data_IF_802874140348
#
_entry.id   IF_802874140348
#
_cell.length_a   1.000
_cell.length_b   1.000
_cell.length_c   1.000
_cell.angle_alpha   90.00
_cell.angle_beta   90.00
_cell.angle_gamma   90.00
#
_symmetry.space_group_name_H-M   'P 1'
#
loop_
_entity.id
_entity.type
_entity.pdbx_description
1 polymer ?
#
# COMPACT_ATOMS: atom_id res chain seq x y z
N UNK A 1 -2.38 44.93 15.26
CA UNK A 1 -2.75 43.70 14.13
C UNK A 1 -1.35 44.06 13.59
N UNK A 2 -0.50 43.32 14.09
CA UNK A 2 1.30 43.31 13.35
C UNK A 2 1.13 41.95 12.65
N UNK A 3 1.01 42.25 11.18
CA UNK A 3 1.20 41.01 10.48
C UNK A 3 2.57 41.14 9.70
N UNK A 4 3.51 40.23 10.30
CA UNK A 4 4.24 40.27 9.83
C UNK A 4 4.65 39.54 8.41
N UNK A 5 4.78 40.71 7.36
CA UNK A 5 5.11 39.75 6.16
C UNK A 5 6.68 39.26 6.12
N UNK A 6 6.46 38.06 5.52
CA UNK A 6 7.70 37.15 5.50
C UNK A 6 7.67 37.13 3.42
N UNK A 7 8.34 37.85 3.25
CA UNK A 7 8.68 38.15 1.49
C UNK A 7 8.31 36.47 0.60
N UNK A 8 9.26 35.61 0.95
CA UNK A 8 9.11 34.46 0.25
C UNK A 8 8.11 33.30 0.35
N UNK A 9 7.13 33.94 1.71
CA UNK A 9 6.09 32.81 1.98
C UNK A 9 4.42 33.10 1.47
N UNK A 10 4.30 34.64 0.54
CA UNK A 10 3.13 34.98 0.22
C UNK A 10 2.28 34.09 -0.47
N UNK A 11 3.03 33.69 -1.32
CA UNK A 11 2.15 32.62 -2.56
C UNK A 11 1.75 31.07 -1.86
N UNK A 12 2.61 30.55 -0.65
CA UNK A 12 1.62 29.34 0.49
C UNK A 12 0.42 29.81 1.03
N UNK A 13 0.51 31.44 1.45
CA UNK A 13 -0.75 31.11 2.49
C UNK A 13 -1.79 32.05 2.00
N UNK A 14 -1.68 32.64 0.54
CA UNK A 14 -2.74 32.60 -0.16
C UNK A 14 -3.42 31.57 -1.23
N UNK A 15 -2.37 30.35 -1.31
CA UNK A 15 -3.30 29.21 -1.87
C UNK A 15 -3.74 28.51 -0.80
N UNK A 16 -3.58 28.76 0.90
CA UNK A 16 -4.14 27.58 1.86
C UNK A 16 -5.44 28.71 2.19
N UNK A 17 -5.90 29.72 2.15
CA UNK A 17 -6.95 30.62 2.00
C UNK A 17 -8.06 30.22 1.31
N UNK A 18 -7.51 30.11 -0.32
CA UNK A 18 -7.89 29.28 -1.56
C UNK A 18 -8.53 27.79 -1.73
N UNK A 19 -8.17 27.44 -0.45
CA UNK A 19 -8.72 25.92 -0.40
C UNK A 19 -10.26 25.58 0.23
N UNK A 20 -10.86 25.50 -0.70
CA UNK A 20 -12.10 25.32 -0.58
C UNK A 20 -12.24 23.69 -0.15
N UNK A 21 -12.89 23.64 1.69
CA UNK A 21 -13.04 22.38 2.52
C UNK A 21 -13.66 21.71 1.63
N UNK A 22 -13.20 20.66 1.12
CA UNK A 22 -13.78 19.16 0.55
C UNK A 22 -14.18 18.12 1.87
N UNK A 23 -15.06 17.47 1.75
CA UNK A 23 -15.44 16.66 2.71
C UNK A 23 -15.60 15.31 1.99
N UNK A 24 -15.47 13.97 2.33
CA UNK A 24 -15.90 12.95 2.00
C UNK A 24 -16.54 12.33 2.71
N UNK A 25 -17.68 11.50 2.22
CA UNK A 25 -18.69 10.84 3.58
C UNK A 25 -18.82 9.18 2.58
N UNK A 26 -18.17 8.46 3.88
CA UNK A 26 -17.85 7.45 3.25
C UNK A 26 -18.57 5.83 3.84
N UNK A 27 -18.65 4.89 3.73
CA UNK A 27 -19.22 3.80 3.95
C UNK A 27 -18.21 2.29 3.75
N UNK A 28 -17.20 1.80 4.38
CA UNK A 28 -16.71 0.54 4.60
C UNK A 28 -16.69 -0.46 5.04
N UNK A 29 -16.55 -1.37 4.36
CA UNK A 29 -16.80 -3.06 4.81
C UNK A 29 -15.20 -3.73 4.54
N UNK A 30 -14.54 -4.40 5.20
CA UNK A 30 -13.96 -5.17 5.62
C UNK A 30 -13.92 -6.91 5.84
N UNK A 31 -14.18 -7.56 4.87
CA UNK A 31 -14.18 -9.14 5.01
C UNK A 31 -12.37 -9.97 4.92
N UNK A 32 -12.03 -10.32 6.11
CA UNK A 32 -10.86 -11.40 6.12
C UNK A 32 -11.21 -12.53 6.58
N UNK A 33 -10.40 -13.35 5.79
CA UNK A 33 -10.51 -15.30 6.03
C UNK A 33 -9.01 -15.29 6.90
N UNK A 34 -8.68 -15.77 7.61
CA UNK A 34 -7.18 -15.80 8.67
C UNK A 34 -7.22 -17.17 8.51
N UNK A 35 -6.19 -18.06 7.95
CA UNK A 35 -5.83 -19.52 8.34
C UNK A 35 -4.64 -20.10 8.40
N UNK A 36 -3.52 -18.33 9.09
CA UNK A 36 -1.94 -18.54 9.35
C UNK A 36 -2.18 -19.92 10.28
N UNK A 37 -1.12 -20.34 10.55
CA UNK A 37 -0.85 -21.18 12.08
C UNK A 37 -0.07 -20.33 12.68
N UNK A 38 0.29 -18.96 12.53
CA UNK A 38 0.40 -17.98 13.93
C UNK A 38 0.72 -16.45 13.05
N UNK A 39 0.57 -15.97 13.55
CA UNK A 39 -0.26 -14.46 13.57
C UNK A 39 1.29 -13.29 13.12
N UNK A 40 2.14 -13.46 13.91
CA UNK A 40 3.71 -13.07 14.06
C UNK A 40 4.96 -13.73 12.63
N UNK A 41 5.00 -14.80 12.96
CA UNK A 41 5.36 -15.46 11.81
C UNK A 41 4.90 -16.59 11.78
N UNK A 42 4.08 -16.51 10.76
CA UNK A 42 3.33 -17.67 9.79
C UNK A 42 4.37 -18.66 8.91
N UNK A 43 3.98 -19.65 9.55
CA UNK A 43 5.14 -20.80 8.61
C UNK A 43 3.91 -21.26 7.05
N UNK A 44 2.79 -21.53 7.71
CA UNK A 44 1.65 -22.03 7.18
C UNK A 44 0.45 -21.36 6.90
N UNK A 45 -0.22 -21.50 5.66
CA UNK A 45 -1.81 -21.11 5.63
C UNK A 45 -1.58 -19.67 4.86
N UNK A 46 -2.85 -19.19 4.56
CA UNK A 46 -3.30 -18.41 3.83
C UNK A 46 -4.17 -16.82 4.76
N UNK A 47 -3.97 -15.63 4.12
CA UNK A 47 -4.65 -14.85 4.70
C UNK A 47 -5.15 -14.06 3.41
N UNK A 48 -6.45 -13.94 3.46
CA UNK A 48 -7.42 -13.31 2.13
C UNK A 48 -8.23 -12.04 2.94
N UNK A 49 -8.10 -10.58 2.40
CA UNK A 49 -8.44 -9.20 2.91
C UNK A 49 -9.21 -8.83 1.62
N UNK A 50 -10.30 -8.53 1.63
CA UNK A 50 -11.21 -7.89 0.78
C UNK A 50 -11.74 -6.87 1.65
N UNK A 51 -11.05 -5.35 1.33
CA UNK A 51 -11.76 -3.72 1.65
C UNK A 51 -12.79 -3.26 0.53
N UNK A 52 -14.14 -2.96 0.54
CA UNK A 52 -15.11 -2.17 0.12
C UNK A 52 -15.27 -0.82 0.65
N UNK A 53 -15.50 0.11 0.44
CA UNK A 53 -15.64 1.17 0.09
C UNK A 53 -16.53 1.92 -0.57
N UNK A 54 -17.21 2.78 -0.56
CA UNK A 54 -18.61 3.56 -1.17
C UNK A 54 -18.52 4.71 -0.38
N UNK A 55 -18.33 5.70 -1.07
CA UNK A 55 -18.05 7.48 -0.77
C UNK A 55 -19.34 8.29 -1.78
N UNK A 56 -19.90 9.17 -0.81
CA UNK A 56 -20.97 10.13 -1.76
C UNK A 56 -22.50 9.80 -2.07
N UNK A 57 -22.89 9.94 -3.00
CA UNK A 57 -24.17 9.85 -3.50
C UNK A 57 -25.56 9.93 -2.42
N UNK A 58 -25.98 9.13 -1.92
CA UNK A 58 -26.68 9.28 -0.73
C UNK A 58 -26.10 9.38 0.69
N UNK A 59 -24.72 9.38 0.37
CA UNK A 59 -24.07 9.99 2.36
C UNK A 59 -23.76 10.67 1.77
N UNK A 60 -24.05 12.15 1.01
CA UNK A 60 -23.61 13.10 0.75
C UNK A 60 -21.74 13.36 0.72
N UNK A 61 -20.98 14.22 0.86
CA UNK A 61 -20.09 14.75 0.48
C UNK A 61 -19.48 15.38 -0.92
N UNK A 62 -18.52 15.55 -1.36
CA UNK A 62 -17.96 16.43 -2.42
C UNK A 62 -17.55 15.46 -3.18
N UNK A 63 -17.43 14.12 -2.59
CA UNK A 63 -16.91 12.85 -4.12
C UNK A 63 -17.92 11.77 -4.35
N UNK A 64 -17.95 11.57 -5.37
CA UNK A 64 -18.26 10.23 -5.42
C UNK A 64 -17.94 9.16 -6.06
N UNK A 65 -17.16 8.14 -5.32
CA UNK A 65 -16.25 7.13 -5.48
C UNK A 65 -16.89 5.68 -4.77
N UNK A 66 -16.27 4.69 -5.26
CA UNK A 66 -16.26 3.10 -5.40
C UNK A 66 -14.66 2.80 -5.56
N UNK A 67 -14.46 2.70 -3.95
CA UNK A 67 -12.79 1.71 -3.93
C UNK A 67 -12.77 0.16 -3.69
N UNK A 68 -12.15 -0.51 -4.50
CA UNK A 68 -11.69 -2.09 -3.67
C UNK A 68 -10.18 -2.39 -4.16
N UNK A 69 -10.16 -3.11 -2.47
CA UNK A 69 -8.48 -3.72 -2.33
C UNK A 69 -8.88 -4.93 -2.02
N UNK A 70 -8.42 -5.83 -2.93
CA UNK A 70 -8.42 -7.25 -2.66
C UNK A 70 -7.04 -7.17 -1.99
N UNK A 71 -6.70 -8.42 -1.13
CA UNK A 71 -5.34 -8.82 -0.88
C UNK A 71 -4.89 -10.37 -0.42
N UNK A 72 -4.11 -11.03 -1.02
CA UNK A 72 -3.54 -12.24 -0.45
C UNK A 72 -2.30 -12.72 -0.04
N UNK A 73 -2.16 -12.55 1.09
CA UNK A 73 -1.28 -13.31 1.76
C UNK A 73 -0.82 -15.01 1.78
N UNK A 74 -0.20 -15.63 1.34
CA UNK A 74 0.11 -17.47 1.52
C UNK A 74 1.31 -17.19 1.79
N UNK A 75 1.15 -18.23 2.95
CA UNK A 75 2.47 -18.96 3.58
C UNK A 75 2.77 -20.11 3.15
N UNK A 76 3.89 -20.75 3.10
CA UNK A 76 4.33 -22.55 2.56
C UNK A 76 5.58 -22.41 3.01
N UNK A 77 5.85 -23.42 4.32
CA UNK A 77 6.94 -23.97 4.50
C UNK A 77 7.40 -25.02 3.13
N UNK A 78 8.89 -24.37 3.29
CA UNK A 78 10.08 -25.41 2.43
C UNK A 78 10.81 -26.29 3.13
N UNK A 79 11.68 -27.04 2.57
CA UNK A 79 12.57 -27.94 3.22
C UNK A 79 13.66 -26.48 4.25
N UNK A 80 14.09 -27.10 5.60
CA UNK A 80 15.03 -26.63 6.01
C UNK A 80 14.57 -25.62 6.99
N UNK A 81 13.55 -25.85 7.58
CA UNK A 81 12.55 -24.21 8.08
C UNK A 81 12.87 -23.03 7.03
N UNK A 82 12.91 -23.27 5.60
CA UNK A 82 12.81 -22.30 4.67
C UNK A 82 11.21 -21.51 4.64
N UNK A 83 10.51 -21.04 4.67
CA UNK A 83 9.14 -20.17 4.63
C UNK A 83 9.28 -19.28 3.09
N UNK A 84 8.34 -20.13 2.46
CA UNK A 84 8.08 -18.91 1.17
C UNK A 84 6.90 -18.08 1.37
N UNK A 85 6.66 -16.83 1.71
CA UNK A 85 5.26 -15.73 1.87
C UNK A 85 5.55 -15.51 0.29
N UNK A 86 4.46 -15.25 -0.25
CA UNK A 86 4.08 -14.51 -1.37
C UNK A 86 2.93 -13.54 -0.90
N UNK A 87 2.65 -12.05 -1.47
CA UNK A 87 1.70 -11.68 -0.83
C UNK A 87 1.24 -10.76 -2.80
N UNK A 88 0.16 -11.00 -3.17
CA UNK A 88 -0.54 -10.08 -3.94
C UNK A 88 -1.67 -8.96 -3.72
N UNK A 89 -1.81 -7.98 -4.06
CA UNK A 89 -2.80 -7.19 -3.89
C UNK A 89 -2.99 -6.29 -4.89
N UNK A 90 -4.36 -6.29 -4.90
CA UNK A 90 -5.09 -5.49 -6.61
C UNK A 90 -6.14 -4.38 -5.75
N UNK A 91 -5.74 -3.06 -5.92
CA UNK A 91 -6.43 -1.65 -5.92
C UNK A 91 -7.01 -1.47 -7.24
N UNK A 92 -8.37 -0.77 -7.11
CA UNK A 92 -8.92 -0.44 -7.80
C UNK A 92 -10.24 1.24 -6.94
N UNK A 93 -10.27 2.14 -7.51
CA UNK A 93 -11.28 2.85 -7.12
C UNK A 93 -11.15 3.88 -9.07
N UNK A 94 -13.02 4.26 -8.87
CA UNK A 94 -13.83 4.73 -10.02
C UNK A 94 -14.45 5.42 -9.21
N UNK A 95 -14.39 6.83 -9.77
CA UNK A 95 -15.27 7.94 -9.81
C UNK A 95 -17.10 7.40 -10.08
N UNK A 96 -18.32 7.95 -9.82
CA UNK A 96 -19.64 7.74 -10.04
C UNK A 96 -20.08 8.91 -9.69
N UNK A 97 -21.20 8.95 -10.35
CA UNK A 97 -22.27 10.23 -10.09
C UNK A 97 -22.21 11.82 -10.56
N UNK A 98 -21.75 12.18 -9.45
CA UNK A 98 -21.39 13.77 -9.69
C UNK A 98 -19.56 13.84 -9.82
N UNK A 99 -19.08 13.12 -9.50
CA UNK A 99 -17.63 13.41 -9.35
C UNK A 99 -16.98 12.43 -11.10
N UNK A 100 -16.59 13.41 -11.78
CA UNK A 100 -14.95 13.23 -12.75
C UNK A 100 -14.16 12.36 -12.49
N UNK A 101 -13.61 12.61 -11.04
CA UNK A 101 -12.37 11.75 -10.04
C UNK A 101 -12.40 11.55 -9.12
N UNK A 102 -11.75 10.71 -8.63
CA UNK A 102 -11.88 10.66 -6.69
C UNK A 102 -10.53 11.46 -6.52
N UNK A 103 -10.76 11.43 -4.97
CA UNK A 103 -9.90 12.25 -4.39
C UNK A 103 -8.40 11.95 -4.81
N UNK A 104 -7.35 13.02 -4.80
CA UNK A 104 -5.86 11.98 -4.46
C UNK A 104 -5.22 11.52 -3.53
N UNK A 105 -5.91 11.56 -2.41
CA UNK A 105 -5.50 10.84 -1.39
C UNK A 105 -6.28 9.88 -1.33
N UNK A 106 -7.02 9.23 -1.81
CA UNK A 106 -7.84 7.56 -1.85
C UNK A 106 -6.87 7.06 -2.95
N UNK A 107 -6.43 7.50 -4.10
CA UNK A 107 -5.83 7.05 -5.25
C UNK A 107 -4.54 6.40 -4.56
N UNK A 108 -3.84 5.22 -5.65
CA UNK A 108 -3.23 4.38 -5.29
C UNK A 108 -1.50 5.38 -5.72
N UNK A 109 -0.79 5.18 -4.84
CA UNK A 109 0.59 5.23 -4.97
C UNK A 109 1.62 4.52 -4.44
N UNK A 110 2.61 4.00 -5.10
CA UNK A 110 3.17 2.58 -4.43
C UNK A 110 4.92 3.45 -3.92
N UNK A 111 5.33 2.14 -3.48
CA UNK A 111 6.64 2.72 -3.16
C UNK A 111 7.25 2.81 -1.07
N UNK A 112 8.57 2.39 -0.58
CA UNK A 112 8.73 2.55 0.53
C UNK A 112 8.18 0.89 1.24
N UNK A 113 8.28 0.98 2.39
CA UNK A 113 8.56 -0.26 2.89
C UNK A 113 6.75 -0.78 3.85
N UNK A 114 5.97 0.40 3.49
CA UNK A 114 4.36 -0.12 3.72
C UNK A 114 3.90 -1.35 3.05
N UNK A 115 2.14 -0.88 3.48
CA UNK A 115 1.53 -2.17 2.48
C UNK A 115 1.49 -1.82 1.39
N UNK A 116 1.53 -0.17 0.44
CA UNK A 116 1.52 -0.44 -0.53
C UNK A 116 3.19 -0.43 -1.07
N UNK A 117 3.60 -1.28 -0.45
CA UNK A 117 5.45 -0.99 -0.55
C UNK A 117 6.09 -1.52 -1.79
N UNK A 118 7.19 -0.94 -2.58
CA UNK A 118 7.97 -1.67 -3.74
C UNK A 118 9.57 -1.07 -2.57
N UNK A 119 9.95 -2.28 -2.04
CA UNK A 119 11.09 -1.89 -1.28
C UNK A 119 12.00 -1.58 -2.61
N UNK A 120 13.16 -0.60 -2.03
CA UNK A 120 13.96 0.20 -2.83
C UNK A 120 13.74 1.05 -4.21
N UNK A 121 12.44 1.55 -3.70
CA UNK A 121 11.67 3.25 -4.35
C UNK A 121 11.42 4.05 -3.04
N UNK A 122 11.77 5.19 -2.98
CA UNK A 122 10.92 6.18 -1.55
C UNK A 122 9.64 5.95 -2.36
N UNK A 123 8.99 6.30 -0.49
CA UNK A 123 7.37 6.15 -0.34
C UNK A 123 6.73 7.40 -1.14
N UNK A 124 5.41 6.97 -1.79
CA UNK A 124 4.84 7.21 -2.58
C UNK A 124 5.25 7.56 -3.78
N UNK A 125 6.73 7.12 -4.49
CA UNK A 125 7.33 7.90 -5.95
C UNK A 125 6.66 6.56 -7.04
N UNK A 126 5.98 6.15 -7.03
CA UNK A 126 5.91 5.02 -7.86
C UNK A 126 4.24 5.24 -8.62
N UNK A 127 3.94 5.51 -10.03
CA UNK A 127 2.56 5.75 -10.10
C UNK A 127 2.33 6.85 -11.10
N UNK A 128 1.51 7.39 -11.27
CA UNK A 128 1.28 8.44 -12.54
C UNK A 128 0.78 10.01 -11.37
N UNK A 129 0.94 10.74 -11.72
CA UNK A 129 0.84 12.45 -10.82
C UNK A 129 -0.78 12.30 -10.55
N UNK A 130 -0.78 12.45 -9.21
CA UNK A 130 -1.86 12.47 -8.69
C UNK A 130 -2.93 11.17 -8.64
N UNK A 131 -2.12 10.09 -8.19
CA UNK A 131 -2.17 8.97 -8.16
C UNK A 131 -3.24 8.31 -9.14
N UNK A 132 -2.56 6.60 -9.14
CA UNK A 132 -3.26 5.76 -9.81
C UNK A 132 -4.58 5.34 -8.97
N UNK A 133 -5.57 5.03 -10.38
CA UNK A 133 -7.03 4.47 -10.16
C UNK A 133 -6.84 3.03 -9.83
N UNK A 134 -5.80 2.46 -10.38
CA UNK A 134 -5.30 0.92 -10.05
C UNK A 134 -4.05 0.96 -9.23
N UNK A 135 -3.78 -0.27 -8.72
CA UNK A 135 -2.73 -0.78 -8.44
C UNK A 135 -2.60 -2.40 -8.46
N UNK A 136 -1.66 -2.68 -8.85
CA UNK A 136 -0.57 -4.06 -8.57
C UNK A 136 0.56 -4.07 -7.72
N UNK A 137 0.11 -5.18 -7.23
CA UNK A 137 1.83 -5.20 -6.25
C UNK A 137 1.73 -6.54 -5.77
N UNK A 138 2.57 -7.37 -5.99
CA UNK A 138 3.43 -8.97 -5.82
C UNK A 138 4.53 -8.74 -5.24
N UNK A 139 4.56 -9.52 -4.32
CA UNK A 139 5.89 -9.77 -2.93
C UNK A 139 5.72 -10.94 -2.58
N UNK A 140 7.15 -11.71 -3.13
CA UNK A 140 7.60 -12.79 -2.17
C UNK A 140 8.81 -12.74 -1.70
N UNK A 141 8.98 -13.37 -0.43
CA UNK A 141 10.21 -13.40 0.65
C UNK A 141 10.28 -14.75 0.77
N UNK A 142 11.61 -14.77 0.82
CA UNK A 142 12.12 -16.56 1.88
C UNK A 142 12.73 -16.04 2.61
N UNK A 143 12.02 -16.79 3.80
CA UNK A 143 12.11 -16.29 5.22
C UNK A 143 13.11 -17.80 5.47
N UNK A 144 14.41 -17.34 6.80
CA UNK A 144 15.01 -18.62 7.37
C UNK A 144 15.06 -18.01 8.76
N UNK A 145 14.55 -18.86 9.55
CA UNK A 145 15.01 -18.73 11.16
C UNK A 145 16.20 -18.71 11.64
N UNK A 146 17.00 -17.87 12.11
CA UNK A 146 18.73 -17.51 12.59
C UNK A 146 18.52 -18.18 13.77
N UNK A 147 17.61 -17.26 14.64
CA UNK A 147 17.81 -17.91 16.31
C UNK A 147 16.58 -18.23 16.53
N UNK A 148 15.96 -19.53 16.70
CA UNK A 148 14.63 -19.94 16.56
C UNK A 148 13.70 -19.09 15.83
N UNK A 149 12.51 -18.67 16.88
CA UNK A 149 11.48 -17.76 16.20
C UNK A 149 11.32 -16.26 16.19
N UNK A 150 12.47 -16.08 16.89
CA UNK A 150 13.03 -14.84 17.04
C UNK A 150 13.02 -13.95 16.28
N UNK A 151 14.51 -14.74 15.33
CA UNK A 151 15.46 -13.58 14.56
C UNK A 151 14.95 -14.60 13.18
N UNK A 152 14.15 -13.96 12.06
CA UNK A 152 14.02 -14.48 10.69
C UNK A 152 15.25 -13.36 9.86
N UNK A 153 16.28 -14.20 9.12
CA UNK A 153 16.75 -13.71 7.97
C UNK A 153 15.37 -13.90 6.50
N UNK A 154 15.71 -12.54 5.82
CA UNK A 154 15.00 -13.24 4.65
C UNK A 154 15.34 -12.44 3.40
N UNK A 155 15.19 -13.24 2.38
CA UNK A 155 15.54 -12.52 1.31
C UNK A 155 13.73 -12.34 0.30
N UNK A 156 14.10 -10.74 -0.03
CA UNK A 156 12.92 -10.62 -0.99
C UNK A 156 12.62 -9.79 -2.63
N UNK A 157 11.83 -9.92 -3.26
CA UNK A 157 11.25 -9.89 -4.71
C UNK A 157 10.25 -8.74 -4.22
N UNK A 158 10.26 -7.46 -5.03
CA UNK A 158 9.05 -6.85 -4.99
C UNK A 158 8.41 -6.39 -6.23
N UNK A 159 7.49 -6.67 -6.71
CA UNK A 159 7.13 -5.84 -8.31
C UNK A 159 5.51 -5.28 -8.22
N UNK A 160 5.88 -4.02 -8.40
CA UNK A 160 4.25 -3.13 -8.58
C UNK A 160 4.43 -2.04 -9.33
N UNK A 161 3.02 -2.08 -9.77
CA UNK A 161 2.55 -0.56 -10.62
C UNK A 161 1.28 0.04 -10.30
N UNK A 162 1.03 1.05 -10.02
CA UNK A 162 0.04 2.49 -10.27
C UNK A 162 -0.58 2.92 -11.90
N UNK A 163 -1.51 2.73 -11.89
CA UNK A 163 -1.86 3.40 -13.41
C UNK A 163 -3.23 3.74 -13.19
N UNK A 164 -3.69 4.26 -14.46
CA UNK A 164 -5.01 4.88 -14.81
C UNK A 164 -5.70 4.12 -15.47
N UNK A 165 -5.24 3.92 -16.56
CA UNK A 165 -5.56 2.87 -17.42
C UNK A 165 -5.48 1.45 -17.54
N UNK A 166 -6.27 0.52 -18.06
CA UNK A 166 -5.67 -1.01 -18.06
C UNK A 166 -4.92 -0.84 -19.59
N UNK A 167 -5.07 -0.13 -20.55
CA UNK A 167 -4.17 -0.46 -21.60
C UNK A 167 -2.84 -0.10 -21.55
N UNK A 168 -2.41 1.17 -20.33
CA UNK A 168 -1.31 1.29 -20.12
C UNK A 168 -0.61 0.54 -19.01
N UNK A 169 -0.82 -0.70 -18.36
CA UNK A 169 -0.20 -1.86 -17.89
C UNK A 169 0.52 -2.69 -18.61
N UNK A 170 1.45 -2.68 -18.19
CA UNK A 170 2.49 -3.35 -18.77
C UNK A 170 3.57 -4.23 -17.57
N UNK A 171 3.23 -5.79 -17.76
CA UNK A 171 4.19 -6.65 -16.79
C UNK A 171 5.58 -6.01 -17.07
N UNK A 172 6.53 -5.71 -18.17
CA UNK A 172 7.72 -5.65 -18.11
C UNK A 172 8.10 -4.19 -17.73
N UNK A 173 7.16 -3.29 -17.62
CA UNK A 173 7.21 -1.85 -17.21
C UNK A 173 7.40 -1.60 -15.42
N UNK A 174 6.71 -2.61 -14.60
CA UNK A 174 6.70 -2.95 -13.51
C UNK A 174 7.89 -2.61 -12.56
N UNK A 175 7.36 -1.52 -11.54
CA UNK A 175 8.75 -1.17 -10.89
C UNK A 175 8.88 -2.65 -9.90
N UNK A 176 10.64 -2.61 -10.04
CA UNK A 176 10.96 -4.00 -9.13
C UNK A 176 11.74 -3.60 -8.28
N UNK A 177 12.05 -4.48 -6.70
CA UNK A 177 13.00 -4.26 -5.83
C UNK A 177 13.62 -5.64 -5.61
N UNK A 178 14.90 -5.65 -4.77
CA UNK A 178 15.37 -7.03 -4.50
C UNK A 178 16.07 -6.75 -3.23
N UNK A 179 16.07 -7.12 -2.31
CA UNK A 179 16.74 -7.33 -1.01
C UNK A 179 17.14 -8.54 -0.05
N UNK A 180 17.76 -7.85 1.18
CA UNK A 180 17.49 -8.68 1.87
C UNK A 180 17.02 -7.97 3.49
N UNK A 181 16.48 -8.84 4.22
CA UNK A 181 16.27 -7.97 5.54
C UNK A 181 16.44 -8.91 6.83
N UNK A 182 15.87 -8.67 7.71
CA UNK A 182 15.64 -9.42 8.99
C UNK A 182 15.06 -8.77 9.78
N UNK A 183 14.04 -9.98 10.88
CA UNK A 183 12.63 -9.22 11.61
C UNK A 183 12.88 -10.00 12.52
N UNK A 184 13.17 -8.58 13.79
CA UNK A 184 13.39 -9.07 15.32
C UNK A 184 11.62 -9.32 15.98
N UNK A 185 11.36 -10.52 16.43
CA UNK A 185 10.53 -10.05 17.55
C UNK A 185 10.80 -9.83 18.54
N UNK A 186 10.12 -8.42 19.14
CA UNK A 186 10.17 -8.08 20.19
C UNK A 186 9.43 -7.66 21.29
N UNK A 187 8.99 -7.29 22.21
CA UNK A 187 7.72 -7.73 23.05
C UNK A 187 6.83 -6.48 22.47
N UNK A 188 7.27 -5.17 22.36
CA UNK A 188 6.35 -4.71 21.59
C UNK A 188 5.96 -4.97 19.59
N UNK A 189 6.23 -5.52 19.37
CA UNK A 189 6.11 -6.17 17.63
C UNK A 189 7.29 -6.67 17.27
N UNK A 190 6.89 -6.48 16.19
CA UNK A 190 8.27 -7.10 15.06
C UNK A 190 8.82 -6.25 14.71
N UNK A 191 10.30 -5.75 14.94
CA UNK A 191 11.01 -5.24 14.15
C UNK A 191 11.69 -5.44 12.78
N UNK A 192 11.80 -4.55 12.06
CA UNK A 192 12.26 -4.89 10.51
C UNK A 192 13.20 -3.99 9.96
N UNK A 193 14.14 -4.76 9.30
CA UNK A 193 15.02 -3.88 9.08
C UNK A 193 15.48 -4.61 7.28
N UNK A 194 15.47 -4.02 6.45
CA UNK A 194 15.63 -4.08 5.15
C UNK A 194 17.00 -3.78 4.39
N UNK A 195 17.57 -4.18 3.44
CA UNK A 195 18.37 -3.32 2.40
C UNK A 195 17.52 -3.74 1.04
N UNK A 196 17.80 -2.54 0.05
CA UNK A 196 17.09 -2.84 -0.90
C UNK A 196 17.49 -2.35 -2.12
N UNK A 197 17.24 -2.87 -3.65
CA UNK A 197 18.18 -2.59 -4.40
C UNK A 197 16.96 -2.10 -5.57
N UNK A 198 17.01 -1.61 -6.57
CA UNK A 198 15.96 -1.38 -7.37
C UNK A 198 16.39 -1.38 -8.77
#
# INVERSE_FOLDING_TARGET
NMIMQDPENNATLIELDSLDWRYTSSVNATISRDSRDNIFFPTKGSQLTLFSEIAGGILGGDFDYFKQIAQVNWYMELWYKFVLRTKWRFGYITPYGRSNDAPPDEKFYLGGTGVDGIRGYPDRSIGPNGGGSREIIFSTELGFPIAGDQIIALAFFDAGDSYNKLRTFNFMNMKKGIGLGIRIQSPFGIIGFDYAYN
#
